data_IF_137576203043
#
_entry.id   IF_137576203043
#
_cell.length_a   1.000
_cell.length_b   1.000
_cell.length_c   1.000
_cell.angle_alpha   90.00
_cell.angle_beta   90.00
_cell.angle_gamma   90.00
#
_symmetry.space_group_name_H-M   'P 1'
#
loop_
_entity.id
_entity.type
_entity.pdbx_description
1 polymer ?
#
# COMPACT_ATOMS: atom_id res chain seq x y z
N UNK A 1 19.62 3.10 -26.87
CA UNK A 1 19.41 4.29 -25.73
C UNK A 1 18.19 3.62 -24.48
N UNK A 2 18.45 2.59 -23.80
CA UNK A 2 16.99 2.24 -22.34
C UNK A 2 17.19 3.51 -21.36
N UNK A 3 16.43 4.23 -21.81
CA UNK A 3 15.86 5.18 -20.43
C UNK A 3 15.24 4.41 -19.35
N UNK A 4 16.45 4.10 -18.37
CA UNK A 4 15.66 3.63 -17.00
C UNK A 4 15.00 5.14 -16.46
N UNK A 5 13.67 4.88 -16.62
CA UNK A 5 12.73 6.34 -16.34
C UNK A 5 12.44 5.64 -14.73
N UNK A 6 12.80 5.68 -13.67
CA UNK A 6 12.98 5.68 -12.44
C UNK A 6 11.00 5.97 -12.18
N UNK A 7 10.51 4.93 -11.48
CA UNK A 7 9.10 5.04 -11.69
C UNK A 7 9.26 5.50 -10.63
N UNK A 8 7.76 6.40 -10.57
CA UNK A 8 7.22 7.90 -9.95
C UNK A 8 7.10 7.40 -8.44
N UNK A 9 6.96 6.16 -8.03
CA UNK A 9 7.67 5.52 -6.93
C UNK A 9 8.65 5.72 -6.31
N UNK A 10 9.60 5.51 -7.09
CA UNK A 10 11.43 5.64 -6.54
C UNK A 10 11.80 7.12 -6.13
N UNK A 11 10.95 7.50 -7.41
CA UNK A 11 11.51 9.32 -6.86
C UNK A 11 10.49 9.70 -5.63
N UNK A 12 9.64 9.34 -5.36
CA UNK A 12 9.21 9.90 -4.10
C UNK A 12 9.60 9.31 -2.95
N UNK A 13 9.84 7.98 -3.29
CA UNK A 13 10.79 7.42 -1.97
C UNK A 13 12.46 8.45 -1.53
N UNK A 14 12.56 8.25 -3.01
CA UNK A 14 14.06 9.66 -2.48
C UNK A 14 13.99 10.67 -1.74
N UNK A 15 12.48 11.29 -2.71
CA UNK A 15 12.57 12.94 -2.18
C UNK A 15 12.02 12.81 -0.56
N UNK A 16 11.44 11.53 -0.28
CA UNK A 16 11.17 11.56 1.50
C UNK A 16 12.75 11.28 2.42
N UNK A 17 13.10 10.60 1.69
CA UNK A 17 14.76 9.95 2.23
C UNK A 17 15.32 11.27 2.65
N UNK A 18 15.28 12.13 1.85
CA UNK A 18 16.13 13.38 1.31
C UNK A 18 15.56 14.25 2.82
N UNK A 19 14.52 14.19 2.79
CA UNK A 19 13.32 15.07 3.54
C UNK A 19 13.81 14.42 4.96
N UNK A 20 13.72 13.42 5.27
CA UNK A 20 13.73 12.94 6.49
C UNK A 20 15.34 12.88 7.12
N UNK A 21 16.55 13.18 6.18
CA UNK A 21 17.88 13.32 6.52
C UNK A 21 18.01 14.69 6.93
N UNK A 22 17.14 16.19 6.44
CA UNK A 22 17.54 17.24 6.74
C UNK A 22 16.43 17.68 7.82
N UNK A 23 15.56 17.11 8.20
CA UNK A 23 14.02 18.19 8.55
C UNK A 23 13.68 16.17 9.73
N UNK A 24 13.28 17.60 10.76
CA UNK A 24 12.37 16.31 12.19
C UNK A 24 11.89 15.87 10.94
N UNK A 25 11.27 14.76 11.65
CA UNK A 25 9.82 13.68 11.21
C UNK A 25 8.21 14.69 11.01
N UNK A 26 8.21 15.29 12.34
CA UNK A 26 7.14 15.93 12.35
C UNK A 26 6.83 17.10 11.51
N UNK A 27 8.15 17.65 10.51
CA UNK A 27 7.77 18.86 9.85
C UNK A 27 7.54 18.43 8.77
N UNK A 28 8.21 16.63 8.19
CA UNK A 28 8.08 15.91 7.34
C UNK A 28 6.76 15.53 7.30
N UNK A 29 6.57 15.00 7.82
CA UNK A 29 4.91 14.76 8.24
C UNK A 29 4.15 15.78 7.92
N UNK A 30 4.00 16.91 8.68
CA UNK A 30 3.12 17.93 8.36
C UNK A 30 3.22 18.19 7.07
N UNK A 31 4.49 18.05 6.21
CA UNK A 31 4.25 18.55 5.16
C UNK A 31 3.66 17.27 3.84
N UNK A 32 3.84 16.20 4.18
CA UNK A 32 2.86 15.06 3.54
C UNK A 32 1.68 15.61 3.38
N UNK A 33 1.16 15.59 4.52
CA UNK A 33 -0.27 15.80 5.01
C UNK A 33 -0.71 17.57 3.99
N UNK A 34 0.24 18.48 4.13
CA UNK A 34 -0.24 19.73 3.30
C UNK A 34 -0.59 19.58 1.53
N UNK A 35 0.48 18.95 1.10
CA UNK A 35 1.05 18.15 -0.19
C UNK A 35 -0.28 17.00 -0.44
N UNK A 36 -1.29 17.00 0.13
CA UNK A 36 -1.98 16.02 0.11
C UNK A 36 -1.76 14.63 -0.86
N UNK A 37 -0.55 13.78 -0.39
CA UNK A 37 0.51 13.14 -0.59
C UNK A 37 -0.75 11.62 -0.72
N UNK A 38 -0.85 12.02 0.79
CA UNK A 38 -2.73 10.89 0.94
C UNK A 38 -4.00 11.67 0.39
N UNK A 39 -4.23 10.73 -1.04
CA UNK A 39 -5.08 11.18 -1.97
C UNK A 39 -6.54 10.27 -1.59
N UNK A 40 -7.00 10.34 -0.43
CA UNK A 40 -8.15 9.87 -0.10
C UNK A 40 -8.17 9.83 1.67
N UNK A 41 -9.63 9.82 2.06
CA UNK A 41 -10.21 9.54 3.22
C UNK A 41 -10.53 8.81 3.66
N UNK A 42 -9.06 8.21 4.02
CA UNK A 42 -8.67 6.11 4.02
C UNK A 42 -10.08 5.58 5.18
N UNK A 43 -10.39 6.47 5.91
CA UNK A 43 -11.97 6.35 6.65
C UNK A 43 -12.67 5.94 6.11
N UNK A 44 -13.35 7.27 5.18
CA UNK A 44 -14.20 6.69 4.40
C UNK A 44 -14.04 5.15 3.44
N UNK A 45 -12.85 5.26 2.61
CA UNK A 45 -12.40 4.39 1.81
C UNK A 45 -12.23 2.97 2.51
N UNK A 46 -11.70 2.82 3.86
CA UNK A 46 -11.98 1.69 4.59
C UNK A 46 -13.52 1.37 4.79
N UNK A 47 -14.56 2.59 5.58
CA UNK A 47 -15.80 2.16 5.97
C UNK A 47 -16.24 1.61 4.77
N UNK A 48 -16.07 2.17 3.24
CA UNK A 48 -16.76 1.82 2.64
C UNK A 48 -16.11 0.19 1.79
N UNK A 49 -15.16 -0.23 2.02
CA UNK A 49 -14.26 -1.34 1.55
C UNK A 49 -14.44 -2.66 2.28
N UNK A 50 -14.95 -2.43 3.86
CA UNK A 50 -15.20 -3.23 4.86
C UNK A 50 -16.35 -3.07 5.60
N UNK A 51 -17.52 -1.94 4.65
CA UNK A 51 -19.03 -1.71 5.07
C UNK A 51 -19.76 -3.72 5.56
N UNK A 52 -20.00 -4.02 6.51
CA UNK A 52 -20.72 -5.81 6.39
C UNK A 52 -19.54 -6.20 7.10
N UNK A 53 -18.38 -6.29 6.48
CA UNK A 53 -17.57 -7.04 7.13
C UNK A 53 -16.99 -7.14 8.37
N UNK A 54 -17.03 -8.45 9.27
CA UNK A 54 -16.01 -9.06 10.73
C UNK A 54 -14.70 -9.67 10.61
N UNK A 55 -13.80 -9.68 11.50
CA UNK A 55 -12.76 -9.88 11.51
C UNK A 55 -12.65 -11.31 10.51
N UNK A 56 -13.74 -12.44 11.52
CA UNK A 56 -13.81 -13.77 10.90
C UNK A 56 -14.24 -13.62 9.52
N UNK A 57 -15.22 -12.44 8.86
CA UNK A 57 -15.44 -13.10 7.22
C UNK A 57 -14.67 -12.67 6.51
N UNK A 58 -13.49 -11.77 7.11
CA UNK A 58 -12.22 -11.21 6.13
C UNK A 58 -11.35 -12.32 6.75
N UNK A 59 -11.29 -13.52 7.61
CA UNK A 59 -10.40 -13.83 7.95
C UNK A 59 -10.50 -15.15 6.82
N UNK A 60 -11.77 -16.13 6.64
CA UNK A 60 -12.06 -16.69 5.72
C UNK A 60 -12.01 -16.19 4.21
N UNK A 61 -12.25 -15.15 3.80
CA UNK A 61 -12.27 -14.69 2.76
C UNK A 61 -10.31 -14.58 2.67
N UNK A 62 -9.71 -14.56 3.28
CA UNK A 62 -8.04 -14.58 3.19
C UNK A 62 -8.10 -15.73 2.86
N UNK A 63 -8.11 -16.95 3.90
CA UNK A 63 -8.11 -18.26 3.76
C UNK A 63 -8.32 -18.89 2.49
N UNK A 64 -9.81 -18.84 1.96
CA UNK A 64 -9.68 -19.00 0.87
C UNK A 64 -9.13 -18.73 -0.52
N UNK A 65 -8.52 -17.67 -1.03
CA UNK A 65 -7.90 -16.88 -1.41
C UNK A 65 -6.23 -17.49 -1.13
N UNK A 66 -5.44 -18.04 -0.41
CA UNK A 66 -4.57 -18.48 0.30
C UNK A 66 -4.16 -20.13 -0.25
N UNK A 67 -5.68 -20.71 -0.18
CA UNK A 67 -5.97 -22.51 -0.21
C UNK A 67 -6.33 -22.32 -1.88
N UNK A 68 -6.88 -21.38 -2.86
CA UNK A 68 -6.75 -21.64 -3.98
C UNK A 68 -5.21 -21.37 -4.86
N UNK A 69 -4.45 -20.08 -4.31
CA UNK A 69 -3.24 -20.16 -4.58
C UNK A 69 -2.58 -21.65 -4.34
N UNK A 70 -2.38 -22.32 -3.44
CA UNK A 70 -1.77 -23.32 -2.84
C UNK A 70 -2.04 -24.67 -3.98
N UNK A 71 -3.45 -24.70 -4.08
CA UNK A 71 -3.93 -25.75 -5.29
C UNK A 71 -3.23 -25.31 -6.41
N UNK A 72 -3.20 -23.95 -7.01
CA UNK A 72 -2.58 -23.93 -8.51
C UNK A 72 -1.60 -23.83 -8.35
N UNK A 73 -0.80 -23.74 -7.31
CA UNK A 73 0.73 -23.95 -7.52
C UNK A 73 0.89 -25.69 -7.38
N UNK A 74 0.13 -26.41 -7.06
CA UNK A 74 0.24 -27.59 -6.97
C UNK A 74 -0.19 -28.46 -8.09
N UNK A 75 -1.22 -27.65 -9.00
CA UNK A 75 -1.61 -28.03 -10.56
C UNK A 75 0.16 -27.85 -11.28
N UNK A 76 0.61 -26.85 -11.11
CA UNK A 76 1.70 -26.73 -12.25
C UNK A 76 2.73 -27.16 -11.94
N UNK A 77 2.88 -28.15 -10.75
CA UNK A 77 4.10 -28.23 -10.64
C UNK A 77 3.95 -30.29 -10.46
N UNK A 78 3.63 -30.60 -11.68
CA UNK A 78 2.87 -32.28 -11.61
C UNK A 78 3.01 -32.70 -13.03
#
# INVERSE_FOLDING_TARGET
MKVNIDNDYEIVQEVFQILLEHLETSKVMRFWSICKFCHGDYLKLKDKLFAGETVNSLYEKIKAVQDEKIANEEVNNG
#
